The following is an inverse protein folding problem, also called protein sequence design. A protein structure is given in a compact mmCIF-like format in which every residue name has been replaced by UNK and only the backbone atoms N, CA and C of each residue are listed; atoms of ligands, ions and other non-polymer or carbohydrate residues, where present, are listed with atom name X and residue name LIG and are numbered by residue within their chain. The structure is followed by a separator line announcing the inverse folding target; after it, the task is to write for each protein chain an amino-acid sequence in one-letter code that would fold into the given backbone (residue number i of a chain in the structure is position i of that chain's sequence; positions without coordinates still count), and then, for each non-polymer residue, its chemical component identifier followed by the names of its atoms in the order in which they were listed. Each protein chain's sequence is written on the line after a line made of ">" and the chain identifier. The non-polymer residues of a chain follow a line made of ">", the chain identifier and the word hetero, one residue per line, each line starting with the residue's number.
data_IF_872892918908
#
_entry.id   IF_872892918908
#
_cell.length_a   1.000
_cell.length_b   1.000
_cell.length_c   1.000
_cell.angle_alpha   90.00
_cell.angle_beta   90.00
_cell.angle_gamma   90.00
#
_symmetry.space_group_name_H-M   'P 1'
#
loop_
_entity.id
_entity.type
_entity.pdbx_description
1 polymer ?
#
# COMPACT_ATOMS: atom_id res chain seq x y z
N UNK A 1 -18.83 -7.17 -6.16
CA UNK A 1 -18.83 -8.64 -5.84
C UNK A 1 -17.66 -9.44 -4.69
N UNK A 2 -16.73 -8.53 -4.72
CA UNK A 2 -15.51 -8.79 -3.72
C UNK A 2 -15.76 -8.44 -2.70
N UNK A 3 -16.55 -7.19 -2.57
CA UNK A 3 -16.38 -6.44 -1.40
C UNK A 3 -17.24 -6.77 -0.67
N UNK A 4 -18.30 -7.24 -1.18
CA UNK A 4 -19.53 -7.89 -0.61
C UNK A 4 -19.91 -9.44 -0.19
N UNK A 5 -18.70 -9.98 -0.66
CA UNK A 5 -18.28 -11.17 -0.17
C UNK A 5 -17.11 -11.12 1.03
N UNK A 6 -16.56 -10.39 1.04
CA UNK A 6 -15.44 -10.04 1.56
C UNK A 6 -14.33 -10.88 1.58
N UNK A 7 -13.94 -10.31 -0.08
CA UNK A 7 -12.75 -11.36 -0.34
C UNK A 7 -12.12 -10.34 -1.21
N UNK A 8 -10.49 -10.62 -1.34
CA UNK A 8 -9.51 -9.90 -2.15
C UNK A 8 -9.84 -9.79 -3.25
N UNK A 9 -10.32 -11.08 -4.19
CA UNK A 9 -10.54 -11.09 -5.39
C UNK A 9 -12.35 -11.54 -5.74
N UNK A 10 -12.08 -11.45 -6.78
CA UNK A 10 -14.00 -11.42 -7.40
C UNK A 10 -14.12 -12.97 -7.46
N UNK A 11 -15.30 -13.42 -5.88
CA UNK A 11 -15.98 -14.86 -6.79
C UNK A 11 -16.44 -15.19 -8.11
N UNK A 12 -16.56 -14.52 -8.80
CA UNK A 12 -17.19 -14.74 -10.16
C UNK A 12 -16.27 -14.83 -11.06
N UNK A 13 -14.92 -14.62 -11.16
CA UNK A 13 -13.60 -14.79 -12.12
C UNK A 13 -12.57 -15.51 -11.29
N UNK A 14 -12.20 -15.23 -9.99
CA UNK A 14 -10.81 -15.40 -9.17
C UNK A 14 -10.11 -14.09 -9.33
N UNK A 15 -10.31 -13.31 -9.81
CA UNK A 15 -9.82 -12.25 -10.66
C UNK A 15 -9.44 -11.02 -9.73
N UNK A 16 -8.37 -10.59 -9.26
CA UNK A 16 -7.73 -9.41 -8.36
C UNK A 16 -7.82 -8.33 -9.30
N UNK A 17 -8.92 -7.39 -8.80
CA UNK A 17 -8.98 -5.97 -10.01
C UNK A 17 -7.34 -5.27 -9.79
N UNK A 18 -6.89 -4.84 -8.82
CA UNK A 18 -5.78 -3.74 -8.69
C UNK A 18 -4.71 -4.91 -9.44
N UNK A 19 -4.42 -5.76 -10.29
CA UNK A 19 -3.59 -6.70 -11.04
C UNK A 19 -3.53 -6.87 -12.22
N UNK A 20 -4.84 -6.60 -13.06
CA UNK A 20 -5.11 -6.63 -13.98
C UNK A 20 -5.59 -5.54 -15.33
N UNK A 21 -4.90 -4.46 -14.96
CA UNK A 21 -5.22 -3.25 -15.71
C UNK A 21 -3.79 -3.24 -16.85
N UNK A 22 -4.52 -2.89 -18.43
CA UNK A 22 -5.19 -2.23 -18.63
C UNK A 22 -6.64 -2.86 -18.63
N UNK A 23 -6.94 -4.45 -18.25
CA UNK A 23 -8.11 -5.44 -18.58
C UNK A 23 -8.36 -5.73 -19.75
N UNK A 24 -9.82 -6.16 -20.73
CA UNK A 24 -9.69 -6.59 -21.50
C UNK A 24 -11.14 -6.69 -21.59
N UNK A 25 -11.93 -5.68 -23.14
CA UNK A 25 -13.51 -5.46 -22.82
C UNK A 25 -14.19 -6.63 -23.47
N UNK A 26 -13.38 -8.08 -24.04
CA UNK A 26 -14.54 -9.28 -24.49
C UNK A 26 -13.38 -10.43 -23.14
N UNK A 27 -12.89 -9.54 -22.10
CA UNK A 27 -12.52 -10.73 -20.93
C UNK A 27 -13.50 -10.70 -19.54
N UNK A 28 -13.04 -11.21 -18.63
CA UNK A 28 -14.23 -11.61 -17.79
C UNK A 28 -14.42 -10.56 -16.77
N UNK A 29 -15.85 -10.49 -16.18
CA UNK A 29 -16.25 -9.66 -15.75
C UNK A 29 -15.48 -8.31 -14.71
N UNK A 30 -14.19 -9.05 -14.01
CA UNK A 30 -13.60 -7.87 -13.75
C UNK A 30 -12.21 -6.96 -14.51
N UNK A 31 -12.12 -8.33 -15.84
CA UNK A 31 -10.89 -7.85 -16.47
C UNK A 31 -12.09 -6.79 -17.61
N UNK A 32 -13.34 -6.91 -17.47
CA UNK A 32 -13.97 -5.72 -18.12
C UNK A 32 -14.13 -4.52 -17.22
N UNK A 33 -14.06 -4.37 -16.41
CA UNK A 33 -14.50 -3.45 -15.24
C UNK A 33 -13.08 -3.03 -15.28
N UNK A 34 -11.83 -3.45 -15.50
CA UNK A 34 -10.16 -2.90 -15.37
C UNK A 34 -10.54 -2.02 -16.41
N UNK A 35 -10.93 -2.35 -17.73
CA UNK A 35 -11.08 -1.71 -19.06
C UNK A 35 -11.82 -0.32 -19.29
N UNK A 36 -12.76 -0.54 -18.35
CA UNK A 36 -13.41 0.68 -18.19
C UNK A 36 -12.97 1.57 -17.71
N UNK A 37 -12.03 1.29 -16.71
CA UNK A 37 -12.10 1.94 -15.55
C UNK A 37 -10.67 2.94 -16.39
N UNK A 38 -9.74 2.44 -16.85
CA UNK A 38 -8.62 2.96 -17.30
C UNK A 38 -9.10 3.28 -18.66
N UNK A 39 -9.87 3.10 -19.32
CA UNK A 39 -10.15 3.29 -20.99
C UNK A 39 -10.96 4.91 -20.97
N UNK A 40 -11.94 4.56 -19.92
CA UNK A 40 -13.11 5.87 -20.12
C UNK A 40 -12.66 6.33 -18.89
N UNK A 41 -12.92 6.07 -17.74
CA UNK A 41 -13.10 7.21 -16.37
C UNK A 41 -11.64 7.64 -15.80
N UNK A 42 -10.40 6.69 -16.60
CA UNK A 42 -9.26 7.92 -15.73
C UNK A 42 -9.28 8.45 -16.89
N UNK A 43 -9.72 8.50 -18.33
CA UNK A 43 -9.24 9.25 -19.61
C UNK A 43 -10.33 10.90 -19.09
N UNK A 44 -11.10 11.06 -18.43
CA UNK A 44 -12.12 11.88 -18.34
C UNK A 44 -11.71 13.36 -17.15
N UNK A 45 -11.30 11.81 -15.78
CA UNK A 45 -11.09 12.54 -14.91
C UNK A 45 -9.30 12.90 -14.66
N UNK A 46 -9.28 13.99 -13.89
CA UNK A 46 -8.28 14.90 -13.66
C UNK A 46 -7.45 14.15 -12.38
N UNK A 47 -8.27 13.31 -11.33
CA UNK A 47 -7.49 13.44 -10.04
C UNK A 47 -8.24 11.88 -9.30
N UNK A 48 -7.56 11.22 -9.05
CA UNK A 48 -8.04 9.86 -8.26
C UNK A 48 -7.60 9.26 -7.42
N UNK A 49 -8.12 8.84 -5.89
CA UNK A 49 -7.82 8.23 -4.99
C UNK A 49 -8.09 7.00 -5.37
N UNK A 50 -7.71 5.79 -4.88
CA UNK A 50 -7.86 4.30 -4.40
C UNK A 50 -6.93 4.33 -3.18
N UNK A 51 -8.63 3.55 -2.66
CA UNK A 51 -8.49 3.68 -0.80
C UNK A 51 -7.96 2.07 -0.52
N UNK A 52 -6.64 1.82 -0.49
CA UNK A 52 -6.69 0.86 0.05
C UNK A 52 -6.26 0.67 1.89
N UNK A 53 -6.12 -0.47 2.21
CA UNK A 53 -5.50 -0.66 3.50
C UNK A 53 -4.35 -2.39 2.95
N UNK A 54 -3.84 -2.87 4.59
CA UNK A 54 -3.24 -4.15 3.88
C UNK A 54 -3.76 -5.24 3.84
N UNK A 55 -4.96 -5.45 3.76
CA UNK A 55 -5.80 -6.76 3.73
C UNK A 55 -5.89 -7.35 5.07
N UNK A 56 -5.89 -8.87 4.51
CA UNK A 56 -6.09 -9.74 5.67
C UNK A 56 -4.38 -10.12 6.17
N UNK A 57 -3.66 -10.16 5.44
CA UNK A 57 -2.30 -10.44 5.56
C UNK A 57 -1.39 -9.90 6.20
N UNK A 58 -1.27 -7.90 5.79
CA UNK A 58 -0.28 -7.56 6.47
C UNK A 58 -1.16 -6.05 7.25
N UNK A 59 -0.49 -5.40 7.97
CA UNK A 59 -0.93 -4.17 8.92
C UNK A 59 0.34 -2.82 8.28
N UNK A 60 -0.23 -1.87 8.09
CA UNK A 60 0.51 -0.73 7.67
C UNK A 60 -0.31 0.63 8.77
N UNK A 61 1.36 1.45 9.21
CA UNK A 61 0.51 2.23 10.02
C UNK A 61 0.02 3.36 8.84
N UNK A 62 -1.05 4.04 9.54
CA UNK A 62 -1.44 5.04 8.18
C UNK A 62 -0.96 5.68 7.70
N UNK A 63 -0.75 5.14 6.05
CA UNK A 63 -0.36 5.97 5.14
C UNK A 63 -0.63 6.16 4.11
N UNK A 64 -0.38 7.27 3.44
CA UNK A 64 -0.16 7.35 2.19
C UNK A 64 0.62 6.70 1.30
N UNK A 65 0.15 6.42 -0.03
CA UNK A 65 1.25 5.80 -1.23
C UNK A 65 1.25 5.85 -2.41
N UNK A 66 2.39 6.44 -2.93
CA UNK A 66 2.47 6.37 -4.18
C UNK A 66 4.19 5.44 -5.38
N UNK A 67 3.89 5.54 -6.68
CA UNK A 67 4.79 4.80 -7.21
C UNK A 67 6.19 6.18 -7.02
N UNK A 68 7.39 6.10 -7.53
CA UNK A 68 8.13 7.10 -8.00
C UNK A 68 7.70 6.64 -9.43
N UNK A 69 7.60 8.08 -9.96
CA UNK A 69 7.45 8.11 -11.13
C UNK A 69 8.81 8.59 -12.06
N UNK A 70 9.16 9.02 -13.32
CA UNK A 70 9.93 9.38 -14.09
C UNK A 70 10.09 10.97 -14.58
N UNK A 71 8.92 11.77 -13.94
CA UNK A 71 8.46 13.04 -14.17
C UNK A 71 8.46 13.60 -12.91
N UNK A 72 9.51 14.14 -12.70
CA UNK A 72 9.50 14.92 -10.96
C UNK A 72 8.20 16.49 -10.62
N UNK A 73 7.77 16.70 -11.94
CA UNK A 73 6.77 17.27 -12.31
C UNK A 73 5.53 16.60 -11.60
N UNK A 74 5.47 15.36 -11.60
CA UNK A 74 4.31 14.71 -11.33
C UNK A 74 4.58 14.08 -9.65
N UNK A 75 5.62 13.65 -9.57
CA UNK A 75 6.32 13.40 -8.15
C UNK A 75 5.76 14.53 -7.07
N UNK A 76 6.01 16.00 -7.18
CA UNK A 76 6.15 17.25 -6.78
C UNK A 76 4.71 16.90 -6.51
N UNK A 77 3.76 16.89 -7.56
CA UNK A 77 2.06 17.06 -7.51
C UNK A 77 1.69 15.82 -6.47
N UNK A 78 1.71 14.53 -6.85
CA UNK A 78 1.46 13.99 -5.74
C UNK A 78 2.46 14.01 -4.57
N UNK A 79 3.40 14.41 -4.19
CA UNK A 79 3.22 14.70 -2.98
C UNK A 79 2.96 15.72 -2.49
N UNK A 80 2.37 16.73 -2.92
CA UNK A 80 1.75 17.96 -2.53
C UNK A 80 0.21 17.42 -2.26
N UNK A 81 -0.49 16.54 -3.02
CA UNK A 81 -1.43 15.79 -2.56
C UNK A 81 -1.47 14.65 -1.25
N UNK A 82 -0.67 14.20 -1.46
CA UNK A 82 -0.35 13.61 -0.32
C UNK A 82 -0.25 14.09 1.27
N UNK A 83 0.55 15.37 1.04
CA UNK A 83 -0.07 16.44 2.17
C UNK A 83 -1.06 16.63 2.52
N UNK A 84 -1.86 17.45 1.19
CA UNK A 84 -3.10 17.68 1.51
C UNK A 84 -4.06 17.12 2.66
N UNK A 85 -3.52 15.16 1.95
CA UNK A 85 -4.63 14.23 2.92
C UNK A 85 -3.91 14.22 4.26
N UNK A 86 -3.29 14.46 4.56
CA UNK A 86 -2.77 14.92 5.80
C UNK A 86 -2.64 13.19 6.58
N UNK A 87 -1.98 12.02 5.95
CA UNK A 87 -1.78 10.61 6.94
C UNK A 87 -0.62 11.10 7.64
N UNK A 88 -0.26 10.33 8.88
CA UNK A 88 0.71 10.56 9.46
C UNK A 88 2.11 10.26 8.87
N UNK A 89 2.26 9.62 7.43
CA UNK A 89 2.90 9.05 6.28
C UNK A 89 2.55 8.88 5.33
N UNK A 90 3.78 9.59 4.17
CA UNK A 90 3.54 9.21 3.03
C UNK A 90 4.21 7.86 2.56
N UNK A 91 4.57 7.59 1.49
CA UNK A 91 5.64 6.59 1.16
C UNK A 91 5.36 6.21 -0.01
N UNK A 92 6.38 6.24 -0.73
CA UNK A 92 6.75 6.48 -2.27
C UNK A 92 7.82 4.39 -2.33
N UNK A 93 6.86 3.99 -3.11
CA UNK A 93 7.50 2.15 -3.72
C UNK A 93 8.57 2.58 -4.64
N UNK A 94 9.92 1.80 -4.46
CA UNK A 94 10.57 1.88 -5.48
C UNK A 94 10.02 1.66 -6.88
N UNK A 95 10.62 2.24 -8.02
CA UNK A 95 10.38 2.09 -9.67
C UNK A 95 9.98 0.42 -9.71
N UNK A 96 8.80 0.27 -10.80
CA UNK A 96 8.54 -0.98 -11.37
C UNK A 96 7.98 -2.02 -9.93
N UNK A 97 7.91 -1.68 -8.87
CA UNK A 97 6.96 -2.17 -7.86
C UNK A 97 5.18 -2.63 -8.49
N UNK A 98 4.94 -3.99 -8.27
CA UNK A 98 3.82 -4.66 -9.03
C UNK A 98 3.59 -4.65 -10.13
N UNK A 99 4.63 -4.90 -11.00
CA UNK A 99 4.55 -5.00 -12.28
C UNK A 99 4.09 -4.18 -13.49
N UNK A 100 2.98 -3.12 -13.54
CA UNK A 100 2.63 -2.23 -14.42
C UNK A 100 0.93 -2.66 -14.28
N UNK A 101 0.42 -3.91 -13.60
CA UNK A 101 -1.33 -3.97 -13.50
C UNK A 101 -2.50 -3.08 -12.38
N UNK A 102 -1.33 -2.24 -11.74
CA UNK A 102 -2.46 -2.05 -10.59
C UNK A 102 -2.93 -0.38 -11.50
N UNK A 103 -3.57 -0.14 -10.61
CA UNK A 103 -4.61 1.53 -10.44
C UNK A 103 -3.43 2.66 -10.36
N UNK A 104 -2.43 2.81 -10.07
CA UNK A 104 -1.37 3.83 -9.73
C UNK A 104 -0.55 4.09 -11.61
N UNK A 105 -0.37 2.71 -11.60
CA UNK A 105 0.34 2.47 -13.57
C UNK A 105 -0.33 2.65 -14.73
N UNK A 106 -2.23 2.55 -13.73
CA UNK A 106 -3.33 2.54 -15.00
C UNK A 106 -3.61 4.41 -15.18
N UNK A 107 -3.76 5.01 -13.77
CA UNK A 107 -3.68 6.51 -13.82
C UNK A 107 -2.34 7.02 -14.38
N UNK A 108 -1.02 6.54 -14.23
CA UNK A 108 -0.19 7.03 -15.11
C UNK A 108 -0.22 7.04 -16.79
N UNK A 109 -0.63 5.51 -17.21
CA UNK A 109 -0.61 5.55 -18.11
C UNK A 109 -2.06 6.62 -19.24
N UNK A 110 -2.67 6.75 -17.80
CA UNK A 110 -3.97 7.48 -18.87
C UNK A 110 -3.84 9.21 -18.31
N UNK A 111 -2.99 9.46 -17.62
CA UNK A 111 -2.10 11.10 -17.85
C UNK A 111 -2.93 11.18 -16.32
N UNK A 112 -3.71 10.80 -15.73
CA UNK A 112 -3.73 10.95 -14.68
C UNK A 112 -3.78 10.78 -13.14
N UNK A 113 -3.45 12.50 -12.22
CA UNK A 113 -2.81 12.54 -11.22
C UNK A 113 -3.80 11.41 -10.22
N UNK A 114 -2.80 10.56 -9.28
CA UNK A 114 -3.49 9.94 -8.37
C UNK A 114 -2.14 9.20 -7.50
N UNK A 115 -3.39 8.76 -6.12
CA UNK A 115 -2.25 8.49 -5.23
C UNK A 115 -2.83 7.27 -4.11
N UNK A 116 -2.35 6.24 -3.67
CA UNK A 116 -3.51 5.63 -3.11
C UNK A 116 -3.26 5.59 -1.32
N UNK A 117 -3.92 4.57 -0.79
CA UNK A 117 -3.67 4.55 1.11
C UNK A 117 -3.44 3.43 1.06
N UNK A 118 -2.41 3.05 2.27
CA UNK A 118 -2.59 1.74 3.50
C UNK A 118 -3.46 2.44 4.57
N UNK A 119 -4.53 2.04 5.14
CA UNK A 119 -5.26 2.71 6.27
C UNK A 119 -5.22 1.10 7.32
N UNK A 120 -4.45 0.79 7.61
CA UNK A 120 -4.25 -0.30 8.82
C UNK A 120 -4.12 -1.46 8.13
N UNK A 121 -5.17 -2.40 8.35
CA UNK A 121 -5.03 -3.67 7.41
C UNK A 121 -5.58 -4.99 8.44
N UNK A 122 -5.22 -6.46 8.50
CA UNK A 122 -5.34 -7.16 9.31
C UNK A 122 -7.22 -7.54 9.20
N UNK A 123 -7.73 -7.26 7.78
CA UNK A 123 -8.75 -7.62 8.00
C UNK A 123 -9.82 -6.81 8.70
N UNK A 124 -9.80 -5.90 9.41
CA UNK A 124 -10.50 -4.91 10.75
C UNK A 124 -10.28 -3.23 10.11
N UNK A 125 -11.73 -2.58 10.46
CA UNK A 125 -11.35 -1.57 10.30
C UNK A 125 -11.07 -0.45 11.79
N UNK A 126 -10.36 0.37 11.90
CA UNK A 126 -10.39 0.96 13.31
C UNK A 126 -10.82 2.50 13.02
N UNK A 127 -12.03 2.54 14.20
CA UNK A 127 -12.10 4.30 14.26
C UNK A 127 -10.76 5.70 14.00
N UNK A 128 -9.86 4.88 14.12
CA UNK A 128 -8.84 5.74 13.86
C UNK A 128 -8.61 6.00 12.09
N UNK A 129 -8.09 4.68 11.62
CA UNK A 129 -7.76 4.94 10.32
C UNK A 129 -8.84 5.04 9.10
N UNK A 130 -10.28 4.95 9.74
CA UNK A 130 -11.50 5.66 8.76
C UNK A 130 -11.61 6.71 9.31
N UNK A 131 -11.09 7.64 10.94
CA UNK A 131 -11.14 8.81 10.57
C UNK A 131 -10.29 9.95 9.79
N UNK A 132 -8.90 9.25 9.67
CA UNK A 132 -7.47 10.10 9.10
C UNK A 132 -8.23 9.54 7.52
N UNK A 133 -8.34 8.22 7.09
CA UNK A 133 -9.04 8.36 5.33
C UNK A 133 -10.25 9.38 5.06
N UNK A 134 -11.12 9.60 5.66
CA UNK A 134 -12.40 10.30 5.95
C UNK A 134 -11.89 11.39 5.60
N UNK A 135 -11.47 12.37 6.89
CA UNK A 135 -10.75 13.61 6.81
C UNK A 135 -9.69 14.10 5.41
N UNK A 136 -9.04 12.87 5.13
CA UNK A 136 -8.03 13.06 4.22
C UNK A 136 -8.84 13.15 2.44
N UNK A 137 -9.63 12.42 2.46
CA UNK A 137 -10.52 12.31 1.04
C UNK A 137 -10.94 13.73 1.27
N UNK A 138 -11.70 14.26 2.32
CA UNK A 138 -12.95 15.56 2.31
C UNK A 138 -11.85 16.72 2.48
N UNK A 139 -10.31 16.73 2.65
CA UNK A 139 -9.14 17.72 2.59
C UNK A 139 -8.76 17.86 0.47
N UNK A 140 -8.92 16.17 0.65
CA UNK A 140 -8.37 16.76 -1.00
C UNK A 140 -9.89 17.23 -1.70
N UNK A 141 -10.87 16.74 -2.02
CA UNK A 141 -11.77 16.98 -2.68
C UNK A 141 -12.90 18.85 -2.42
N UNK A 142 -11.75 19.23 -0.96
CA UNK A 142 -12.08 20.99 -1.12
C UNK A 142 -10.59 21.40 -1.79
N UNK A 143 -9.23 20.75 -1.93
CA UNK A 143 -8.22 21.77 -2.42
C UNK A 143 -8.22 21.66 -3.64
N UNK A 144 -8.83 20.06 -4.14
CA UNK A 144 -9.19 20.17 -5.54
C UNK A 144 -10.23 21.05 -6.29
N UNK A 145 -11.28 21.74 -5.18
CA UNK A 145 -12.07 22.51 -6.03
C UNK A 145 -13.13 22.02 -6.08
N UNK A 146 -13.56 20.35 -5.51
CA UNK A 146 -14.81 19.52 -5.59
C UNK A 146 -16.01 20.23 -4.60
N UNK A 147 -15.32 20.44 -3.77
CA UNK A 147 -16.31 21.15 -2.45
C UNK A 147 -16.00 22.56 -2.72
N UNK A 148 -16.96 23.58 -2.57
CA UNK A 148 -17.18 25.09 -2.26
C UNK A 148 -16.27 24.80 -0.19
N UNK A 149 -16.50 23.90 0.15
CA UNK A 149 -16.10 24.47 1.72
C UNK A 149 -16.36 22.94 2.41
N UNK A 150 -15.04 23.08 3.54
CA UNK A 150 -14.57 21.84 3.97
C UNK A 150 -15.09 22.20 5.77
N UNK A 151 -15.33 21.29 6.10
CA UNK A 151 -16.09 20.83 7.63
C UNK A 151 -14.75 20.58 8.56
N UNK A 152 -13.36 19.91 7.67
CA UNK A 152 -11.88 19.04 8.04
C UNK A 152 -11.00 20.07 7.89
N UNK A 153 -10.65 20.72 9.19
CA UNK A 153 -9.24 21.31 8.88
C UNK A 153 -8.06 20.70 8.17
N UNK A 154 -7.09 21.39 7.70
CA UNK A 154 -5.89 21.40 7.09
C UNK A 154 -5.27 20.25 8.08
N UNK A 155 -4.08 19.23 7.76
CA UNK A 155 -3.80 18.67 8.90
C UNK A 155 -2.61 19.41 9.46
N UNK A 156 -2.48 19.73 10.62
CA UNK A 156 -1.53 20.26 11.87
C UNK A 156 -0.20 19.99 11.86
N UNK A 157 0.21 18.57 11.47
CA UNK A 157 1.11 18.05 11.19
C UNK A 157 1.63 18.01 9.32
N UNK A 158 2.82 18.04 9.41
CA UNK A 158 3.25 17.35 8.50
C UNK A 158 3.37 15.87 8.09
N UNK A 159 2.93 15.13 7.37
CA UNK A 159 3.35 13.97 6.53
C UNK A 159 4.80 13.80 6.43
N UNK A 160 5.07 12.40 7.66
CA UNK A 160 6.75 12.02 7.29
C UNK A 160 6.76 11.58 5.80
N UNK A 161 7.58 11.78 5.04
CA UNK A 161 7.80 12.07 3.73
C UNK A 161 9.05 10.65 3.42
N UNK A 162 8.66 9.23 3.47
CA UNK A 162 9.62 7.77 3.32
C UNK A 162 9.51 7.26 1.73
N UNK A 163 10.18 6.55 1.96
CA UNK A 163 10.52 6.12 0.64
C UNK A 163 11.50 4.79 0.78
N UNK A 164 11.30 3.53 -0.44
CA UNK A 164 12.15 2.77 -0.09
C UNK A 164 12.90 2.89 -1.23
N UNK A 165 14.41 3.10 -0.98
CA UNK A 165 15.10 2.80 -2.31
C UNK A 165 15.70 2.10 -3.54
N UNK A 166 15.20 1.14 -2.92
CA UNK A 166 15.14 0.02 -3.38
C UNK A 166 14.79 -1.74 -2.80
N UNK A 167 14.51 -2.52 -3.12
CA UNK A 167 13.72 -3.80 -2.52
C UNK A 167 14.56 -4.13 -1.78
N UNK A 168 15.45 -3.96 -0.98
CA UNK A 168 15.87 -4.39 0.29
C UNK A 168 15.65 -3.88 1.74
N UNK A 169 14.73 -2.98 1.10
CA UNK A 169 13.75 -2.60 2.25
C UNK A 169 12.75 -3.37 2.69
N UNK A 170 12.24 -4.70 1.78
CA UNK A 170 11.18 -5.46 1.67
C UNK A 170 11.74 -6.53 2.67
N UNK A 171 11.33 -7.00 3.51
CA UNK A 171 11.80 -8.61 3.74
C UNK A 171 10.83 -9.57 3.48
N UNK A 172 11.18 -10.88 3.19
CA UNK A 172 10.46 -11.95 2.56
C UNK A 172 10.76 -13.08 3.31
N UNK A 173 9.81 -13.97 3.48
CA UNK A 173 9.98 -15.60 4.31
C UNK A 173 10.71 -15.90 3.33
N UNK A 174 11.62 -16.78 3.96
CA UNK A 174 12.66 -17.52 3.09
C UNK A 174 12.20 -19.10 2.79
N UNK A 175 11.24 -19.39 3.91
CA UNK A 175 10.31 -20.67 3.60
C UNK A 175 9.00 -20.38 4.07
N UNK A 176 8.48 -21.97 4.29
CA UNK A 176 6.83 -22.26 4.77
C UNK A 176 7.10 -22.19 6.42
N UNK A 177 6.42 -21.80 7.24
CA UNK A 177 6.61 -22.40 8.87
C UNK A 177 5.72 -21.22 9.27
N UNK A 178 6.02 -20.86 11.13
CA UNK A 178 5.31 -19.96 11.53
C UNK A 178 6.02 -18.74 11.73
N UNK A 179 6.00 -17.56 11.53
CA UNK A 179 6.49 -16.23 11.73
C UNK A 179 6.07 -15.78 13.12
N UNK A 180 7.39 -15.46 13.98
CA UNK A 180 7.79 -15.21 14.92
C UNK A 180 7.95 -13.77 15.00
N UNK A 181 7.37 -12.60 15.02
CA UNK A 181 8.43 -11.43 14.86
C UNK A 181 8.76 -10.91 15.96
N UNK A 182 10.10 -9.91 15.91
CA UNK A 182 10.84 -9.41 16.80
C UNK A 182 10.67 -8.12 17.22
N UNK A 183 9.65 -7.29 16.07
CA UNK A 183 10.09 -6.26 16.22
C UNK A 183 8.66 -5.68 16.22
N UNK A 184 7.74 -4.25 15.99
CA UNK A 184 6.53 -3.70 16.03
C UNK A 184 6.40 -2.89 15.13
N UNK A 185 4.93 -1.60 14.80
CA UNK A 185 4.91 -1.03 13.65
C UNK A 185 5.36 0.05 14.34
N UNK A 186 6.07 1.05 13.92
CA UNK A 186 6.97 2.27 14.26
C UNK A 186 7.64 2.15 14.93
N UNK A 187 8.81 0.96 14.68
CA UNK A 187 10.16 0.48 15.26
C UNK A 187 11.12 1.13 14.51
N UNK A 188 12.25 1.81 14.72
CA UNK A 188 13.57 2.07 13.57
C UNK A 188 14.40 0.78 14.11
N UNK A 189 14.12 0.11 12.89
CA UNK A 189 15.44 -0.89 12.73
C UNK A 189 16.93 -0.31 11.98
N UNK A 190 17.63 -1.31 12.08
CA UNK A 190 19.33 -1.54 11.77
C UNK A 190 19.49 -2.73 10.53
N UNK A 191 20.50 -2.98 9.42
CA UNK A 191 20.85 -3.77 8.86
C UNK A 191 21.82 -4.35 10.01
N UNK A 192 21.15 -5.75 9.44
CA UNK A 192 21.24 -6.50 10.29
C UNK A 192 20.95 -7.21 11.76
N UNK A 193 19.80 -6.29 11.90
CA UNK A 193 19.27 -6.22 13.38
C UNK A 193 18.03 -7.67 12.94
N UNK A 194 17.38 -8.39 13.99
CA UNK A 194 16.88 -9.09 13.75
C UNK A 194 15.50 -8.93 13.44
N UNK A 195 14.56 -9.45 12.43
CA UNK A 195 13.58 -8.98 12.22
C UNK A 195 12.33 -10.20 13.01
N UNK A 196 12.93 -11.57 13.05
CA UNK A 196 11.92 -12.36 13.69
C UNK A 196 12.79 -13.88 13.23
N UNK A 197 11.82 -15.20 13.26
CA UNK A 197 12.00 -16.69 13.25
C UNK A 197 11.03 -17.05 12.50
N UNK A 198 11.25 -18.19 11.81
CA UNK A 198 10.31 -18.80 10.63
C UNK A 198 11.12 -20.25 11.65
N UNK A 199 9.72 -20.72 12.28
CA UNK A 199 9.53 -22.02 13.15
C UNK A 199 9.15 -23.38 11.91
N UNK A 200 9.77 -24.00 11.87
CA UNK A 200 9.27 -25.17 11.17
C UNK A 200 8.17 -26.23 12.08
N UNK A 201 6.88 -26.50 12.20
CA UNK A 201 6.19 -27.14 13.11
C UNK A 201 6.39 -28.90 13.03
N UNK A 202 7.15 -29.24 11.62
CA UNK A 202 7.10 -30.61 11.30
C UNK A 202 8.51 -31.06 11.91
N UNK A 203 9.11 -30.13 12.04
CA UNK A 203 10.44 -30.44 13.29
C UNK A 203 10.97 -29.20 14.06
N UNK A 204 10.11 -29.45 14.99
CA UNK A 204 10.42 -28.31 16.14
C UNK A 204 11.51 -28.71 17.16
N UNK A 205 12.22 -29.36 17.01
CA UNK A 205 13.74 -29.91 17.61
C UNK A 205 14.80 -29.29 16.86
N UNK A 206 14.87 -28.25 15.80
CA UNK A 206 15.08 -27.74 14.76
C UNK A 206 15.57 -26.16 15.32
N UNK A 207 16.32 -25.49 15.09
CA UNK A 207 16.22 -24.45 15.58
C UNK A 207 15.55 -23.83 14.09
N UNK A 208 14.92 -22.45 14.67
CA UNK A 208 14.31 -21.89 13.84
C UNK A 208 15.18 -20.80 12.90
N UNK A 209 15.01 -20.47 11.63
CA UNK A 209 15.44 -19.53 10.68
C UNK A 209 15.11 -18.41 11.19
N UNK A 210 16.46 -17.89 11.25
CA UNK A 210 16.78 -16.36 12.22
C UNK A 210 16.44 -15.12 10.45
N UNK A 211 15.52 -14.32 10.51
CA UNK A 211 15.25 -13.38 9.83
C UNK A 211 15.88 -11.87 9.91
N UNK A 212 16.59 -11.26 9.23
CA UNK A 212 17.41 -10.35 9.61
C UNK A 212 16.83 -9.07 8.79
N UNK A 213 16.98 -7.73 8.74
CA UNK A 213 16.72 -6.89 8.28
C UNK A 213 17.96 -6.43 7.19
N UNK A 214 17.63 -5.99 5.66
CA UNK A 214 18.93 -5.57 5.37
C UNK A 214 19.26 -4.57 4.89
N UNK A 215 18.49 -3.73 5.50
CA UNK A 215 18.52 -1.96 5.26
C UNK A 215 17.70 -1.44 6.81
N UNK A 216 18.63 -0.16 6.98
CA UNK A 216 17.98 0.55 8.26
C UNK A 216 16.45 1.34 7.57
N UNK A 217 15.58 1.63 8.63
CA UNK A 217 14.33 1.98 8.23
C UNK A 217 13.14 2.10 9.54
N UNK A 218 12.44 2.72 9.43
CA UNK A 218 10.95 2.48 9.56
C UNK A 218 10.10 1.74 9.79
N UNK A 219 9.81 0.46 10.47
CA UNK A 219 8.60 -0.65 10.00
C UNK A 219 7.52 0.14 10.04
N UNK A 220 6.80 0.75 8.58
CA UNK A 220 5.66 0.67 8.21
C UNK A 220 4.78 -0.16 7.70
N UNK A 221 5.37 -1.22 8.18
CA UNK A 221 4.50 -2.70 7.45
C UNK A 221 4.94 -3.77 7.88
N UNK A 222 3.35 -4.61 8.64
CA UNK A 222 4.13 -5.87 9.06
C UNK A 222 3.00 -6.88 8.43
N UNK A 223 3.47 -8.42 8.41
CA UNK A 223 2.57 -9.37 8.67
C UNK A 223 1.94 -9.11 9.78
N UNK A 224 0.26 -9.97 9.49
CA UNK A 224 -0.86 -10.41 10.14
C UNK A 224 -0.94 -12.26 10.96
N UNK A 225 -0.31 -12.46 9.64
CA UNK A 225 -1.10 -14.10 10.19
C UNK A 225 0.70 -14.36 10.25
N UNK A 226 0.55 -15.72 11.64
CA UNK A 226 1.78 -16.57 11.92
C UNK A 226 2.01 -17.35 10.18
N UNK A 227 1.21 -17.73 10.09
CA UNK A 227 1.77 -18.74 9.18
C UNK A 227 1.80 -17.81 7.94
N UNK A 228 3.49 -18.43 7.10
CA UNK A 228 3.77 -18.10 6.39
C UNK A 228 4.43 -18.95 5.22
N UNK A 229 4.15 -18.39 3.94
CA UNK A 229 4.68 -19.25 2.81
C UNK A 229 6.33 -18.38 2.25
N UNK A 230 7.14 -18.78 1.47
CA UNK A 230 8.23 -18.60 0.78
C UNK A 230 8.03 -17.71 0.03
N UNK A 231 8.47 -15.97 0.52
CA UNK A 231 7.95 -15.06 -0.56
C UNK A 231 6.91 -14.46 -0.03
N UNK A 232 6.29 -14.72 1.11
CA UNK A 232 5.50 -13.37 1.80
C UNK A 232 5.71 -12.72 2.61
N UNK A 233 5.44 -11.46 2.19
CA UNK A 233 5.91 -10.23 2.86
C UNK A 233 6.03 -10.22 4.10
N UNK A 234 6.80 -10.17 5.13
CA UNK A 234 6.88 -10.06 6.37
C UNK A 234 6.66 -9.09 6.79
N UNK A 235 7.89 -7.52 6.34
CA UNK A 235 8.04 -6.12 6.50
C UNK A 235 8.00 -5.08 5.54
N UNK A 236 7.63 -3.98 5.83
CA UNK A 236 8.07 -3.56 4.98
C UNK A 236 8.59 -1.96 5.54
N UNK A 237 10.14 -1.40 5.18
CA UNK A 237 10.57 -0.51 6.00
C UNK A 237 10.54 0.99 4.45
N UNK A 238 10.97 1.89 5.55
CA UNK A 238 10.71 3.13 4.96
C UNK A 238 12.03 4.15 5.86
N UNK A 239 12.94 4.83 5.04
CA UNK A 239 13.59 5.66 5.08
C UNK A 239 12.92 7.38 4.56
N UNK A 240 13.98 8.43 5.62
CA UNK A 240 13.20 9.67 4.65
C UNK A 240 13.61 10.07 3.71
N UNK A 241 12.47 10.40 3.03
CA UNK A 241 12.77 10.78 1.54
C UNK A 241 13.94 12.13 1.63
N UNK A 242 14.61 12.83 1.14
CA UNK A 242 15.34 13.94 1.21
C UNK A 242 14.57 15.03 0.43
#
# INVERSE_FOLDING_TARGET
>A
PAAKAGLRTSPIDDVNLNRVFPGDPDGSPTLMIAHFIETVLMKIADFGLDLHSGGSSLHYLPTTVSATYEDETRNRQVREMMQVFGAPHSFFFPRGHAGGGNSNHAAERSGMLSFTTEMGGSGTVTPHCLKICSDGVMRVLHHIGVLKTSRVAPSDTPSRMLHAPTFDYFTYASELGLFEPTVELGDEVKAGQRAGFIHTPETPWQEPTEMTFTSDGLVICKRIPGRVERGDCLFHLGTDLA
#
